data_IF_020970791837
#
_entry.id   IF_020970791837
#
_cell.length_a   1.000
_cell.length_b   1.000
_cell.length_c   1.000
_cell.angle_alpha   90.00
_cell.angle_beta   90.00
_cell.angle_gamma   90.00
#
_symmetry.space_group_name_H-M   'P 1'
#
loop_
_entity.id
_entity.type
_entity.pdbx_description
1 polymer ?
#
# COMPACT_ATOMS: atom_id res chain seq x y z
N UNK A 1 -4.75 -9.76 2.68
CA UNK A 1 -3.40 -9.72 2.13
C UNK A 1 -2.41 -9.38 3.03
N UNK A 2 -1.07 -10.36 3.51
CA UNK A 2 0.24 -9.85 4.01
C UNK A 2 1.13 -9.01 3.89
N UNK A 3 2.45 -8.76 4.48
CA UNK A 3 3.37 -7.55 3.95
C UNK A 3 4.53 -8.64 2.86
N UNK A 4 4.10 -9.73 2.79
CA UNK A 4 5.33 -10.52 1.95
C UNK A 4 4.23 -10.45 0.37
N UNK A 5 3.06 -9.90 0.19
CA UNK A 5 2.11 -10.10 -0.68
C UNK A 5 2.69 -8.60 -1.49
N UNK A 6 4.00 -8.43 -1.08
CA UNK A 6 4.48 -6.44 -1.63
C UNK A 6 3.63 -6.03 -3.07
N UNK A 7 3.87 -6.77 -3.96
CA UNK A 7 3.18 -7.17 -5.39
C UNK A 7 1.73 -6.54 -5.23
N UNK A 8 0.71 -7.08 -4.86
CA UNK A 8 -0.52 -6.88 -4.66
C UNK A 8 -0.80 -5.76 -3.85
N UNK A 9 0.01 -5.41 -3.00
CA UNK A 9 -0.21 -4.34 -2.11
C UNK A 9 0.16 -3.39 -3.07
N UNK A 10 1.23 -3.43 -3.96
CA UNK A 10 1.05 -2.00 -4.75
C UNK A 10 0.52 -1.54 -5.67
N UNK A 11 -0.10 -3.05 -6.13
CA UNK A 11 -1.22 -3.07 -7.31
C UNK A 11 -2.58 -2.13 -6.81
N UNK A 12 -2.74 -2.69 -5.50
CA UNK A 12 -3.67 -1.43 -5.03
C UNK A 12 -3.65 -0.28 -4.53
N UNK A 13 -2.20 -0.23 -4.22
CA UNK A 13 -2.26 0.85 -4.08
C UNK A 13 -2.52 1.98 -5.39
N UNK A 14 -1.63 1.64 -6.27
CA UNK A 14 -1.54 2.87 -8.06
C UNK A 14 -2.80 2.43 -8.12
N UNK A 15 -3.86 1.48 -8.18
CA UNK A 15 -5.22 1.47 -8.49
C UNK A 15 -6.60 2.77 -7.76
N UNK A 16 -5.79 2.95 -6.06
CA UNK A 16 -6.49 3.60 -5.48
C UNK A 16 -5.62 5.32 -5.51
N UNK A 17 -4.49 5.08 -5.67
CA UNK A 17 -4.27 7.09 -6.06
C UNK A 17 -3.30 6.78 -7.36
N UNK A 18 -3.64 6.38 -8.68
CA UNK A 18 -3.91 6.57 -9.97
C UNK A 18 -2.63 7.68 -10.48
N UNK A 19 -3.04 8.95 -9.75
CA UNK A 19 -1.92 10.43 -9.92
C UNK A 19 -0.94 10.74 -9.28
N UNK A 20 -0.93 9.74 -8.01
CA UNK A 20 0.21 9.44 -7.27
C UNK A 20 1.63 9.24 -8.04
N UNK A 21 2.56 9.80 -7.69
CA UNK A 21 4.15 9.44 -8.25
C UNK A 21 4.57 8.53 -6.71
N UNK A 22 4.54 7.19 -6.65
CA UNK A 22 5.27 6.24 -6.09
C UNK A 22 6.56 6.73 -5.53
N UNK A 23 7.15 7.41 -6.32
CA UNK A 23 8.69 7.89 -5.85
C UNK A 23 9.08 8.90 -4.91
N UNK A 24 7.67 9.68 -4.55
CA UNK A 24 7.25 10.92 -4.32
C UNK A 24 6.91 10.13 -2.58
N UNK A 25 6.81 9.15 -2.35
CA UNK A 25 5.87 8.34 -1.21
C UNK A 25 7.18 7.98 -0.32
N UNK A 26 6.49 8.78 0.70
CA UNK A 26 7.57 8.57 2.18
C UNK A 26 6.55 7.56 2.81
N UNK A 27 8.12 6.34 3.73
CA UNK A 27 7.59 5.31 3.97
C UNK A 27 6.39 5.58 5.19
N UNK A 28 6.62 6.16 5.95
CA UNK A 28 5.71 6.11 6.71
C UNK A 28 3.73 6.53 6.46
N UNK A 29 3.68 7.71 5.39
CA UNK A 29 2.85 7.43 4.51
C UNK A 29 2.18 6.07 4.04
N UNK A 30 3.16 5.44 3.15
CA UNK A 30 2.65 4.03 2.75
C UNK A 30 2.53 3.08 3.62
N UNK A 31 3.52 3.25 4.68
CA UNK A 31 2.27 2.23 5.32
C UNK A 31 0.72 2.08 6.08
N UNK A 32 1.18 3.23 6.69
CA UNK A 32 -0.21 3.95 6.51
C UNK A 32 -1.45 3.17 5.67
N UNK A 33 -1.22 4.04 4.45
CA UNK A 33 -2.12 3.86 3.24
C UNK A 33 -2.13 1.98 3.46
N UNK A 34 -0.55 0.91 2.94
CA UNK A 34 -1.55 -0.21 3.65
C UNK A 34 -2.26 -0.67 4.78
N UNK A 35 -1.85 -0.21 6.15
CA UNK A 35 -2.66 -0.78 6.72
C UNK A 35 -4.38 0.05 6.86
N UNK A 36 -4.53 0.28 5.76
CA UNK A 36 -6.00 1.25 5.65
C UNK A 36 -6.10 0.51 4.37
N UNK A 37 -6.46 -0.81 3.48
CA UNK A 37 -6.39 -1.17 2.93
C UNK A 37 -7.64 -2.14 3.72
N UNK A 38 -8.63 -2.38 3.20
CA UNK A 38 -9.56 -3.37 3.43
C UNK A 38 -9.70 -4.69 2.90
N UNK A 39 -8.53 -5.13 2.55
CA UNK A 39 -7.75 -6.66 2.04
C UNK A 39 -6.76 -6.62 2.94
N UNK A 40 -5.98 -6.02 3.49
CA UNK A 40 -5.26 -6.16 4.51
C UNK A 40 -4.98 -6.64 5.50
N UNK A 41 -4.71 -7.42 6.22
CA UNK A 41 -4.65 -8.33 7.49
C UNK A 41 -3.81 -9.20 8.08
N UNK A 42 -2.92 -8.42 8.06
CA UNK A 42 -1.37 -8.90 8.89
C UNK A 42 -0.84 -7.61 9.89
N UNK A 43 -0.21 -8.08 10.91
CA UNK A 43 0.18 -7.06 11.95
C UNK A 43 0.89 -6.10 11.56
N UNK A 44 1.01 -5.23 12.34
CA UNK A 44 1.50 -4.46 11.91
C UNK A 44 3.43 -4.34 12.46
#
# INVERSE_FOLDING_TARGET
MQWTDSRDIAIELCEKFPDMDPKTVRFTDLHQWILELDDFDDEP
#
